data_IF_583061758832
#
_entry.id   IF_583061758832
#
_cell.length_a   1.000
_cell.length_b   1.000
_cell.length_c   1.000
_cell.angle_alpha   90.00
_cell.angle_beta   90.00
_cell.angle_gamma   90.00
#
_symmetry.space_group_name_H-M   'P 1'
#
loop_
_entity.id
_entity.type
_entity.pdbx_description
1 polymer ?
#
# COMPACT_ATOMS: atom_id res chain seq x y z
N UNK A 1 -21.59 16.97 -1.27
CA UNK A 1 -20.95 16.02 -0.90
C UNK A 1 -21.32 15.27 0.32
N UNK A 2 -21.26 13.84 -0.29
CA UNK A 2 -21.50 12.58 0.57
C UNK A 2 -20.26 12.08 1.57
N UNK A 3 -20.63 12.39 2.63
CA UNK A 3 -19.89 11.61 3.28
C UNK A 3 -19.70 9.78 3.42
N UNK A 4 -18.72 9.67 3.06
CA UNK A 4 -18.17 7.91 3.20
C UNK A 4 -17.83 7.73 4.57
N UNK A 5 -18.82 6.84 5.62
CA UNK A 5 -18.60 6.30 6.55
C UNK A 5 -17.94 5.03 6.63
N UNK A 6 -16.64 4.60 7.49
CA UNK A 6 -15.76 3.83 7.14
C UNK A 6 -16.03 2.91 8.79
N UNK A 7 -17.35 2.05 8.95
CA UNK A 7 -17.23 1.53 9.89
C UNK A 7 -15.66 0.14 10.43
N UNK A 8 -15.06 0.72 11.57
CA UNK A 8 -14.15 -0.39 11.97
C UNK A 8 -14.68 -1.00 12.84
N UNK A 9 -14.21 -2.51 13.07
CA UNK A 9 -14.06 -3.45 13.99
C UNK A 9 -12.99 -3.99 14.38
N UNK A 10 -13.14 -3.91 15.72
CA UNK A 10 -11.27 -4.03 16.49
C UNK A 10 -10.36 -2.95 16.68
N UNK A 11 -9.45 -3.23 16.97
CA UNK A 11 -8.06 -2.22 16.48
C UNK A 11 -6.85 -3.02 16.31
N UNK A 12 -5.84 -1.68 15.29
CA UNK A 12 -4.68 -3.04 14.68
C UNK A 12 -4.25 -2.58 15.68
N UNK A 13 -3.46 -4.18 15.64
CA UNK A 13 -2.62 -4.62 16.87
C UNK A 13 -1.38 -3.48 16.70
N UNK A 14 -0.33 -3.56 17.43
CA UNK A 14 0.95 -2.67 17.24
C UNK A 14 1.74 -3.77 16.26
N UNK A 15 2.98 -2.75 16.09
CA UNK A 15 3.87 -3.00 14.78
C UNK A 15 4.28 -4.43 14.81
N UNK A 16 4.99 -4.47 16.60
CA UNK A 16 6.17 -5.12 17.27
C UNK A 16 5.10 -6.69 17.31
N UNK A 17 4.13 -6.69 17.14
CA UNK A 17 2.45 -8.11 16.89
C UNK A 17 2.63 -8.30 15.75
N UNK A 18 1.96 -7.50 14.65
CA UNK A 18 1.73 -7.65 13.42
C UNK A 18 2.19 -6.76 12.84
N UNK A 19 3.15 -6.77 11.92
CA UNK A 19 3.87 -5.68 11.17
C UNK A 19 3.09 -5.77 9.94
N UNK A 20 2.92 -6.59 9.44
CA UNK A 20 2.46 -6.75 8.02
C UNK A 20 0.90 -6.46 7.66
N UNK A 21 0.51 -5.76 7.23
CA UNK A 21 -1.43 -5.46 6.78
C UNK A 21 -1.24 -6.17 5.41
N UNK A 22 -2.59 -6.88 5.49
CA UNK A 22 -3.02 -7.15 4.42
C UNK A 22 -4.69 -7.24 3.86
N UNK A 23 -5.10 -6.64 3.17
CA UNK A 23 -6.35 -6.19 2.35
C UNK A 23 -6.42 -6.88 0.98
N UNK A 24 -8.14 -6.93 1.19
CA UNK A 24 -9.11 -7.21 -0.24
C UNK A 24 -8.02 -5.95 -0.72
N UNK A 25 -8.01 -5.60 -2.19
CA UNK A 25 -8.28 -4.38 -3.36
C UNK A 25 -9.52 -3.96 -3.95
N UNK A 26 -10.53 -3.41 -2.73
CA UNK A 26 -11.81 -2.96 -4.19
C UNK A 26 -11.77 -1.82 -4.58
N UNK A 27 -11.03 -0.68 -3.97
CA UNK A 27 -11.27 0.65 -4.70
C UNK A 27 -9.56 1.18 -4.42
N UNK A 28 -9.42 2.52 -5.47
CA UNK A 28 -8.22 3.14 -5.62
C UNK A 28 -8.32 3.92 -4.31
N UNK A 29 -9.20 4.01 -3.39
CA UNK A 29 -8.41 5.21 -2.28
C UNK A 29 -8.34 4.65 -0.92
N UNK A 30 -8.04 2.90 -1.19
CA UNK A 30 -7.86 2.21 -0.05
C UNK A 30 -6.15 2.50 0.58
N UNK A 31 -5.23 2.95 -0.40
CA UNK A 31 -3.50 3.29 -0.03
C UNK A 31 -3.82 4.72 1.10
N UNK A 32 -4.39 5.22 0.54
CA UNK A 32 -5.00 6.92 1.00
C UNK A 32 -5.10 6.68 2.83
N UNK A 33 -6.58 5.26 2.51
CA UNK A 33 -7.65 5.18 4.09
C UNK A 33 -6.23 4.76 4.72
N UNK A 34 -5.36 3.88 4.21
CA UNK A 34 -4.26 2.82 5.31
C UNK A 34 -3.19 3.66 5.69
N UNK A 35 -2.83 4.80 4.54
CA UNK A 35 -1.59 5.76 5.34
C UNK A 35 -2.00 6.63 6.32
N UNK A 36 -3.21 6.81 6.20
CA UNK A 36 -3.98 7.89 7.26
C UNK A 36 -4.18 7.26 8.53
N UNK A 37 -4.64 5.90 8.35
CA UNK A 37 -4.81 5.25 9.24
C UNK A 37 -3.30 4.56 10.16
N UNK A 38 -2.41 4.05 9.18
CA UNK A 38 -1.05 3.36 9.81
C UNK A 38 0.06 3.66 9.44
N UNK A 39 0.24 4.78 8.34
CA UNK A 39 1.07 5.22 8.27
C UNK A 39 2.21 3.89 7.18
N UNK A 40 1.72 2.59 6.80
CA UNK A 40 2.44 1.43 6.12
C UNK A 40 2.91 2.14 4.77
N UNK A 41 4.10 0.96 4.38
CA UNK A 41 4.57 0.84 3.03
C UNK A 41 4.02 0.31 2.27
N UNK A 42 3.46 0.48 1.47
CA UNK A 42 2.28 -0.23 0.22
C UNK A 42 3.04 -0.72 -0.90
N UNK A 43 2.37 -1.93 -1.16
CA UNK A 43 3.61 -2.16 -2.74
C UNK A 43 2.45 -2.01 -3.64
N UNK A 44 2.62 -1.67 -4.57
CA UNK A 44 2.34 -1.05 -5.90
C UNK A 44 2.79 -1.73 -7.71
N UNK A 45 2.34 -1.88 -8.34
CA UNK A 45 2.59 -2.14 -9.61
C UNK A 45 3.70 -1.09 -10.14
N UNK A 46 4.78 -1.19 -10.67
CA UNK A 46 5.60 -0.08 -11.79
C UNK A 46 4.98 0.46 -11.93
N UNK A 47 3.92 0.10 -12.91
CA UNK A 47 2.91 0.80 -13.64
C UNK A 47 2.58 1.99 -13.66
N UNK A 48 2.14 2.12 -11.98
CA UNK A 48 1.53 3.13 -11.53
C UNK A 48 2.46 4.55 -11.67
N UNK A 49 3.74 4.23 -11.93
CA UNK A 49 4.28 5.20 -11.92
C UNK A 49 4.44 6.55 -12.89
N UNK A 50 3.94 6.06 -13.80
CA UNK A 50 4.04 6.65 -15.13
C UNK A 50 2.60 7.87 -15.22
N UNK A 51 1.55 7.80 -13.97
CA UNK A 51 0.37 8.05 -14.39
C UNK A 51 0.85 9.79 -13.83
N UNK A 52 -0.07 10.54 -14.63
CA UNK A 52 0.46 11.70 -14.01
C UNK A 52 -0.36 12.54 -12.13
N UNK A 53 0.42 12.75 -11.87
CA UNK A 53 -0.30 13.09 -9.96
C UNK A 53 -0.59 12.14 -9.24
N UNK A 54 -0.86 10.90 -9.75
CA UNK A 54 -1.05 9.76 -8.84
C UNK A 54 0.56 8.76 -8.63
N UNK A 55 1.20 8.84 -10.45
CA UNK A 55 2.64 8.78 -10.20
C UNK A 55 3.25 9.69 -8.51
N UNK A 56 3.35 11.15 -8.38
CA UNK A 56 3.90 11.79 -7.35
C UNK A 56 3.50 11.28 -5.93
N UNK A 57 1.82 11.27 -5.74
CA UNK A 57 1.60 10.59 -4.45
C UNK A 57 2.05 9.14 -4.21
N UNK A 58 2.29 8.01 -4.83
CA UNK A 58 3.25 7.19 -4.87
C UNK A 58 3.98 7.14 -4.44
N UNK A 59 5.21 8.03 -5.18
CA UNK A 59 6.83 7.98 -5.00
C UNK A 59 6.54 8.53 -3.36
N UNK A 60 5.75 9.77 -2.95
CA UNK A 60 5.75 9.83 -2.14
C UNK A 60 5.30 9.43 -0.34
N UNK A 61 4.22 8.71 -0.80
CA UNK A 61 4.33 7.49 0.14
C UNK A 61 5.42 6.14 0.01
N UNK A 62 6.02 6.20 -0.46
CA UNK A 62 7.79 5.47 -0.18
C UNK A 62 7.27 3.76 -0.86
N UNK A 63 6.38 3.91 -1.95
CA UNK A 63 5.88 2.76 -1.72
C UNK A 63 7.02 1.39 -2.39
N UNK A 64 6.72 0.06 -2.44
CA UNK A 64 7.85 -0.93 -2.83
C UNK A 64 7.07 -1.21 -4.18
N UNK A 65 7.87 -1.33 -5.66
CA UNK A 65 7.46 -1.11 -6.53
C UNK A 65 7.36 -3.17 -7.17
N UNK A 66 6.54 -3.25 -7.93
CA UNK A 66 6.52 -4.57 -8.18
C UNK A 66 6.48 -4.70 -10.00
N UNK A 67 7.14 -5.85 -10.38
CA UNK A 67 6.59 -5.87 -11.98
C UNK A 67 6.16 -7.39 -12.22
N UNK A 68 5.48 -7.23 -12.27
CA UNK A 68 4.52 -9.23 -12.24
C UNK A 68 4.85 -9.91 -13.24
N UNK A 69 5.43 -9.31 -14.28
CA UNK A 69 6.31 -10.31 -15.74
C UNK A 69 7.66 -10.53 -15.26
N UNK A 70 7.92 -9.71 -14.21
CA UNK A 70 9.64 -9.75 -13.73
C UNK A 70 9.92 -10.91 -12.80
N UNK A 71 10.44 -12.07 -12.66
CA UNK A 71 10.61 -13.17 -11.91
C UNK A 71 11.59 -12.39 -10.71
N UNK A 72 12.71 -11.94 -11.67
CA UNK A 72 13.49 -10.44 -10.62
C UNK A 72 12.93 -9.79 -9.49
N UNK A 73 11.72 -8.76 -10.33
CA UNK A 73 11.40 -7.66 -9.87
C UNK A 73 10.27 -8.57 -8.56
N UNK A 74 9.51 -9.36 -8.72
CA UNK A 74 9.31 -10.42 -7.72
C UNK A 74 9.75 -10.67 -6.38
N UNK A 75 11.14 -11.27 -6.62
CA UNK A 75 12.01 -11.65 -5.60
C UNK A 75 12.68 -10.39 -4.68
N UNK A 76 12.62 -9.20 -5.29
CA UNK A 76 13.38 -8.06 -5.01
C UNK A 76 12.69 -7.05 -4.17
N UNK A 77 10.97 -7.00 -4.46
CA UNK A 77 9.99 -6.82 -3.91
C UNK A 77 10.18 -7.56 -2.47
N UNK A 78 9.71 -8.85 -2.55
CA UNK A 78 9.93 -10.36 -1.26
C UNK A 78 11.12 -9.06 -0.24
N UNK A 79 12.30 -9.32 -1.11
CA UNK A 79 13.54 -8.98 -0.10
C UNK A 79 13.31 -7.89 0.53
N UNK A 80 12.63 -6.67 -0.15
CA UNK A 80 12.21 -5.22 0.42
C UNK A 80 11.29 -4.92 1.78
N UNK A 81 10.08 -6.04 1.61
CA UNK A 81 9.05 -6.41 2.56
C UNK A 81 10.42 -7.07 4.18
N UNK A 82 10.76 -6.08 5.13
CA UNK A 82 11.67 -6.57 5.84
C UNK A 82 10.25 -6.36 7.30
N UNK A 83 10.21 -7.41 7.86
CA UNK A 83 9.38 -7.33 9.28
C UNK A 83 10.76 -6.57 10.08
#
# INVERSE_FOLDING_TARGET
>A
MVYQWIRRKGKPARREIAPIVVSNHVSYIEPIFYFYELSPTIVASESHDSLPVVGTIIRAMQVIYVNRLSQASRKDAVREIKV
#
